data_IF_138841746299
#
_entry.id   IF_138841746299
#
_cell.length_a   1.000
_cell.length_b   1.000
_cell.length_c   1.000
_cell.angle_alpha   90.00
_cell.angle_beta   90.00
_cell.angle_gamma   90.00
#
_symmetry.space_group_name_H-M   'P 1'
#
loop_
_entity.id
_entity.type
_entity.pdbx_description
1 polymer ?
#
# COMPACT_ATOMS: atom_id res chain seq x y z
N UNK A 1 -28.45 24.47 27.58
CA UNK A 1 -27.44 23.47 29.11
C UNK A 1 -26.46 24.87 29.45
N UNK A 2 -26.38 25.27 30.59
CA UNK A 2 -25.53 26.59 30.59
C UNK A 2 -23.62 26.13 30.16
N UNK A 3 -23.50 27.08 29.57
CA UNK A 3 -22.04 27.12 29.12
C UNK A 3 -20.68 27.22 30.84
N UNK A 4 -21.09 26.38 31.58
CA UNK A 4 -20.66 26.12 33.03
C UNK A 4 -19.99 25.06 33.10
N UNK A 5 -19.12 24.80 32.15
CA UNK A 5 -18.48 23.34 31.94
C UNK A 5 -16.67 24.35 32.05
N UNK A 6 -16.23 24.12 33.37
CA UNK A 6 -14.75 24.38 33.00
C UNK A 6 -13.55 24.55 32.21
N UNK A 7 -14.17 22.70 31.90
CA UNK A 7 -13.30 22.00 31.16
C UNK A 7 -13.27 22.44 29.16
N UNK A 8 -14.85 23.18 29.27
CA UNK A 8 -14.78 23.46 27.80
C UNK A 8 -13.86 24.68 27.53
N UNK A 9 -14.09 25.44 28.18
CA UNK A 9 -13.59 26.94 28.26
C UNK A 9 -11.99 26.64 28.42
N UNK A 10 -11.43 25.89 29.38
CA UNK A 10 -9.70 25.80 29.17
C UNK A 10 -9.44 24.70 27.89
N UNK A 11 -10.55 23.94 27.15
CA UNK A 11 -9.87 23.36 25.67
C UNK A 11 -9.78 24.56 24.60
N UNK A 12 -10.84 25.49 24.78
CA UNK A 12 -10.72 26.92 23.64
C UNK A 12 -10.00 27.93 23.97
N UNK A 13 -9.72 28.23 25.65
CA UNK A 13 -8.53 29.00 25.20
C UNK A 13 -6.96 28.46 24.88
N UNK A 14 -6.64 27.26 25.14
CA UNK A 14 -5.49 26.24 24.97
C UNK A 14 -5.48 26.29 23.16
N UNK A 15 -6.46 26.42 22.21
CA UNK A 15 -6.53 26.61 20.98
C UNK A 15 -6.53 27.93 20.43
N UNK A 16 -7.05 29.03 21.00
CA UNK A 16 -6.51 30.59 20.36
C UNK A 16 -7.61 31.08 19.65
N UNK A 17 -8.81 30.52 20.40
CA UNK A 17 -10.09 31.01 19.11
C UNK A 17 -10.51 31.87 20.67
N UNK A 18 -10.18 32.15 21.73
CA UNK A 18 -11.35 32.98 22.73
C UNK A 18 -10.18 34.51 22.68
N UNK A 19 -10.79 35.72 23.19
CA UNK A 19 -10.26 37.09 22.66
C UNK A 19 -9.81 36.69 24.29
N UNK A 20 -8.21 37.04 24.41
CA UNK A 20 -7.46 36.83 25.40
C UNK A 20 -7.33 37.43 26.38
N UNK A 21 -7.97 38.46 26.35
CA UNK A 21 -8.64 39.94 27.42
C UNK A 21 -10.20 39.50 28.26
N UNK A 22 -10.51 38.29 27.91
CA UNK A 22 -11.90 38.36 28.43
C UNK A 22 -11.65 37.54 30.16
N UNK A 23 -12.61 38.26 30.80
CA UNK A 23 -12.33 38.23 32.58
C UNK A 23 -13.19 37.25 33.07
N UNK A 24 -14.58 37.38 32.32
CA UNK A 24 -15.27 36.35 33.04
C UNK A 24 -16.25 35.28 31.96
N UNK A 25 -16.94 34.21 32.54
CA UNK A 25 -16.98 33.33 31.57
C UNK A 25 -18.34 33.77 30.72
N UNK A 26 -18.48 34.00 29.68
CA UNK A 26 -20.17 34.65 28.99
C UNK A 26 -20.74 33.39 28.77
N UNK A 27 -22.13 32.89 28.78
CA UNK A 27 -23.16 32.30 28.38
C UNK A 27 -23.55 31.87 27.16
N UNK A 28 -24.14 30.75 26.72
CA UNK A 28 -24.47 30.63 25.47
C UNK A 28 -25.63 31.84 25.20
N UNK A 29 -26.18 32.33 26.30
CA UNK A 29 -27.81 32.66 26.30
C UNK A 29 -27.15 34.52 26.07
N UNK A 30 -25.80 34.77 26.99
CA UNK A 30 -25.09 36.08 26.37
C UNK A 30 -24.43 36.41 25.20
N UNK A 31 -24.52 34.95 24.30
CA UNK A 31 -24.07 35.07 22.93
C UNK A 31 -25.11 35.44 21.81
N UNK A 32 -26.17 35.21 22.23
CA UNK A 32 -27.22 35.19 21.24
C UNK A 32 -28.23 36.63 21.46
N UNK A 33 -29.15 36.91 20.28
CA UNK A 33 -29.79 38.36 20.73
C UNK A 33 -30.68 38.31 21.38
N UNK A 34 -31.62 39.54 21.81
CA UNK A 34 -33.06 39.24 22.64
C UNK A 34 -34.36 38.36 22.50
N UNK A 35 -34.29 38.62 20.98
CA UNK A 35 -34.79 37.43 20.13
C UNK A 35 -35.30 36.05 19.91
N UNK A 36 -33.62 35.45 20.06
CA UNK A 36 -32.69 34.79 20.05
C UNK A 36 -32.64 34.27 18.11
N UNK A 37 -33.21 35.39 17.56
CA UNK A 37 -33.41 35.18 15.88
C UNK A 37 -31.66 34.79 15.22
N UNK A 38 -30.65 35.27 16.07
CA UNK A 38 -29.27 35.79 15.42
C UNK A 38 -28.19 35.46 16.77
N UNK A 39 -27.22 35.68 16.24
CA UNK A 39 -26.27 36.05 17.31
C UNK A 39 -26.35 37.27 17.99
N UNK A 40 -25.45 37.45 18.84
CA UNK A 40 -24.72 39.27 20.08
C UNK A 40 -24.22 39.56 18.99
N UNK A 41 -23.40 40.36 18.16
CA UNK A 41 -22.63 40.79 17.01
C UNK A 41 -21.61 41.06 18.34
N UNK A 42 -21.72 42.32 19.12
CA UNK A 42 -20.72 42.77 19.97
C UNK A 42 -19.99 41.63 21.20
N UNK A 43 -21.22 40.69 21.33
CA UNK A 43 -20.86 39.68 22.59
C UNK A 43 -19.73 38.79 21.83
N UNK A 44 -20.10 38.23 20.61
CA UNK A 44 -19.03 37.45 19.66
C UNK A 44 -17.99 37.74 19.87
N UNK A 45 -18.05 38.73 18.92
CA UNK A 45 -16.99 39.71 18.83
C UNK A 45 -16.04 40.09 20.20
N UNK A 46 -16.42 40.08 21.52
CA UNK A 46 -15.83 40.62 22.33
C UNK A 46 -15.20 39.17 23.26
N UNK A 47 -16.17 38.38 22.88
CA UNK A 47 -15.54 36.60 23.70
C UNK A 47 -14.69 36.02 22.10
N UNK A 48 -14.83 36.26 20.97
CA UNK A 48 -13.96 35.37 20.12
C UNK A 48 -13.00 36.25 19.09
N UNK A 49 -11.81 35.60 19.16
CA UNK A 49 -10.86 36.07 18.04
C UNK A 49 -11.58 36.43 16.95
N UNK A 50 -11.07 37.87 16.38
CA UNK A 50 -11.59 38.20 14.88
C UNK A 50 -11.89 37.14 13.75
N UNK A 51 -11.33 35.99 13.45
CA UNK A 51 -11.46 35.22 12.70
C UNK A 51 -12.12 33.98 13.15
N UNK A 52 -12.61 34.41 14.06
CA UNK A 52 -13.47 33.39 14.88
C UNK A 52 -14.82 34.04 14.83
N UNK A 53 -14.99 34.91 15.34
CA UNK A 53 -15.58 36.07 15.66
C UNK A 53 -16.67 35.92 13.94
N UNK A 54 -16.24 36.06 13.14
CA UNK A 54 -16.24 35.93 11.63
C UNK A 54 -17.10 34.69 10.79
N UNK A 55 -16.58 33.67 11.54
CA UNK A 55 -17.11 32.34 11.44
C UNK A 55 -18.30 32.18 12.53
N UNK A 56 -18.40 33.11 13.18
CA UNK A 56 -19.83 32.56 14.03
C UNK A 56 -20.61 33.58 13.09
N UNK A 57 -20.48 34.58 12.99
CA UNK A 57 -21.65 35.80 12.75
C UNK A 57 -21.98 35.25 11.13
N UNK A 58 -21.33 34.11 10.75
CA UNK A 58 -21.27 34.18 9.29
C UNK A 58 -22.37 32.35 9.38
N UNK A 59 -22.52 31.86 10.41
CA UNK A 59 -23.35 30.44 10.58
C UNK A 59 -24.64 30.92 11.11
N UNK A 60 -25.67 30.39 9.91
CA UNK A 60 -27.72 30.18 10.58
C UNK A 60 -27.73 29.62 11.50
N UNK A 61 -27.92 30.13 12.54
CA UNK A 61 -28.66 30.09 13.83
C UNK A 61 -29.33 29.12 13.73
N UNK A 62 -30.54 29.37 12.80
CA UNK A 62 -31.53 28.57 12.38
C UNK A 62 -31.28 27.11 11.72
N UNK A 63 -30.48 26.86 11.44
CA UNK A 63 -29.64 25.85 10.91
C UNK A 63 -29.29 24.73 11.62
N UNK A 64 -29.08 25.21 12.73
CA UNK A 64 -28.71 24.79 13.81
C UNK A 64 -29.52 23.86 14.85
N UNK A 65 -29.17 22.20 15.03
CA UNK A 65 -29.45 21.35 15.81
C UNK A 65 -30.64 22.17 16.67
N UNK A 66 -31.91 21.65 16.91
CA UNK A 66 -32.76 21.79 18.29
C UNK A 66 -32.02 21.20 19.44
N UNK A 67 -31.28 20.06 19.80
CA UNK A 67 -30.75 19.47 20.22
C UNK A 67 -29.00 18.93 20.09
N UNK A 68 -28.07 19.41 21.02
CA UNK A 68 -27.23 18.85 21.22
C UNK A 68 -26.66 17.07 20.63
N UNK A 69 -25.88 17.58 20.01
CA UNK A 69 -25.53 16.48 19.28
C UNK A 69 -23.87 15.97 19.79
N UNK A 70 -23.09 14.86 19.77
CA UNK A 70 -22.02 14.55 19.81
C UNK A 70 -21.51 14.75 18.43
N UNK A 71 -20.70 15.24 18.13
CA UNK A 71 -19.90 15.77 16.97
C UNK A 71 -18.13 15.00 17.00
N UNK A 72 -17.71 13.84 16.27
CA UNK A 72 -16.20 13.73 16.07
C UNK A 72 -15.63 14.73 15.66
N UNK A 73 -14.71 15.62 16.30
CA UNK A 73 -14.24 16.97 15.95
C UNK A 73 -13.25 16.99 14.81
N UNK A 74 -13.05 15.59 14.34
CA UNK A 74 -11.94 15.79 13.15
C UNK A 74 -12.62 15.01 11.77
N UNK A 75 -14.22 14.88 11.62
CA UNK A 75 -14.92 14.97 10.71
C UNK A 75 -15.30 16.04 10.34
N UNK A 76 -15.54 16.16 8.79
CA UNK A 76 -15.74 17.63 8.76
C UNK A 76 -17.70 17.58 8.55
N UNK A 77 -18.37 16.21 8.56
CA UNK A 77 -19.71 16.43 8.96
C UNK A 77 -19.95 16.10 10.06
N UNK A 78 -19.09 16.17 10.91
CA UNK A 78 -19.09 15.34 12.88
C UNK A 78 -19.38 14.19 12.85
N UNK A 79 -19.96 13.36 11.72
CA UNK A 79 -19.99 12.02 11.93
C UNK A 79 -19.07 11.15 12.49
N UNK A 80 -19.46 9.91 13.11
CA UNK A 80 -18.00 8.89 14.07
C UNK A 80 -18.19 8.07 13.10
N UNK A 81 -16.79 7.62 13.13
CA UNK A 81 -16.89 5.78 12.08
C UNK A 81 -15.48 5.70 12.37
N UNK A 82 -15.45 4.27 12.82
CA UNK A 82 -14.24 3.61 13.08
C UNK A 82 -12.99 4.46 12.07
N UNK A 83 -13.03 4.46 10.70
CA UNK A 83 -11.99 5.22 9.81
C UNK A 83 -11.54 6.48 10.65
N UNK A 84 -12.08 6.94 10.83
CA UNK A 84 -11.84 8.29 11.66
C UNK A 84 -11.19 8.73 12.90
N UNK A 85 -11.95 7.62 13.49
CA UNK A 85 -11.39 7.39 14.83
C UNK A 85 -9.86 6.85 14.78
N UNK A 86 -9.82 5.54 13.90
CA UNK A 86 -8.79 5.13 13.77
C UNK A 86 -7.29 5.89 12.79
N UNK A 87 -7.60 6.91 12.18
CA UNK A 87 -6.67 8.16 11.50
C UNK A 87 -6.29 9.11 12.59
N UNK A 88 -7.44 9.74 13.63
CA UNK A 88 -7.03 10.56 14.74
C UNK A 88 -6.32 9.80 15.82
N UNK A 89 -6.34 8.26 16.39
CA UNK A 89 -5.44 7.76 17.29
C UNK A 89 -4.23 7.87 16.49
N UNK A 90 -4.17 7.43 14.98
CA UNK A 90 -2.78 7.05 14.64
C UNK A 90 -1.78 8.37 13.70
N UNK A 91 -2.50 9.64 14.23
CA UNK A 91 -2.17 11.05 13.85
C UNK A 91 -0.91 11.30 13.73
N UNK A 92 -0.45 11.07 14.78
CA UNK A 92 1.20 11.38 14.98
C UNK A 92 1.98 10.20 14.29
N UNK A 93 1.38 9.11 14.50
CA UNK A 93 2.61 8.10 12.99
C UNK A 93 2.21 8.14 11.57
N UNK A 94 1.44 8.55 11.07
CA UNK A 94 1.20 9.19 10.10
C UNK A 94 1.18 10.50 9.52
N UNK A 95 1.43 11.68 10.61
CA UNK A 95 2.09 12.61 10.39
C UNK A 95 3.58 12.71 10.04
N UNK A 96 4.33 12.10 10.80
CA UNK A 96 5.55 11.66 10.09
C UNK A 96 5.77 11.71 8.77
N UNK A 97 6.13 12.90 8.17
CA UNK A 97 6.56 12.59 6.72
C UNK A 97 7.74 12.07 6.50
N UNK A 98 8.02 10.70 6.48
CA UNK A 98 9.22 9.80 5.98
C UNK A 98 8.47 9.32 4.50
N UNK A 99 10.07 10.76 4.00
CA UNK A 99 10.21 10.87 2.59
C UNK A 99 10.62 9.90 1.79
N UNK A 100 11.78 9.06 2.39
CA UNK A 100 11.56 7.75 2.16
C UNK A 100 10.59 6.41 1.40
N UNK A 101 9.73 6.53 2.59
CA UNK A 101 8.24 5.82 2.07
C UNK A 101 7.59 6.62 1.58
N UNK A 102 7.66 7.61 1.00
CA UNK A 102 6.77 8.30 -0.27
C UNK A 102 7.44 8.15 -1.25
N UNK A 103 8.92 7.91 -1.20
CA UNK A 103 9.55 7.82 -2.47
C UNK A 103 9.66 6.60 -2.72
N UNK A 104 9.64 5.37 -2.26
CA UNK A 104 9.37 4.22 -2.91
C UNK A 104 7.84 3.84 -3.08
N UNK A 105 6.75 4.46 -2.32
CA UNK A 105 5.40 4.12 -3.37
C UNK A 105 5.23 4.78 -4.20
N UNK A 106 5.36 6.24 -4.44
CA UNK A 106 5.87 6.73 -5.66
C UNK A 106 6.78 6.42 -6.74
N UNK A 107 7.63 5.39 -6.52
CA UNK A 107 8.64 5.05 -7.71
C UNK A 107 7.67 4.33 -8.63
N UNK A 108 8.44 3.72 -9.73
CA UNK A 108 7.83 2.93 -10.74
C UNK A 108 8.28 1.51 -10.85
N UNK A 109 8.23 1.01 -10.41
CA UNK A 109 8.95 -0.52 -9.89
C UNK A 109 8.02 -1.32 -9.75
N UNK A 110 7.74 -2.41 -9.92
CA UNK A 110 7.00 -3.67 -9.09
C UNK A 110 6.54 -3.60 -7.59
N UNK A 111 5.50 -4.07 -7.19
CA UNK A 111 4.73 -3.87 -5.77
C UNK A 111 6.14 -4.45 -4.77
N UNK A 112 6.67 -5.76 -5.40
CA UNK A 112 7.13 -6.85 -4.16
C UNK A 112 8.47 -6.04 -4.16
N UNK A 113 9.50 -4.78 -4.88
CA UNK A 113 10.27 -4.31 -4.62
C UNK A 113 9.89 -3.24 -3.57
N UNK A 114 8.94 -2.43 -3.75
CA UNK A 114 8.71 -1.52 -3.09
C UNK A 114 8.25 -1.97 -1.70
N UNK A 115 7.06 -3.06 -1.56
CA UNK A 115 7.69 -3.88 -0.13
C UNK A 115 8.82 -4.47 0.65
N UNK A 116 9.54 -4.75 -0.48
CA UNK A 116 10.91 -5.21 -0.14
C UNK A 116 11.96 -3.74 0.36
N UNK A 117 11.92 -2.77 -0.42
CA UNK A 117 12.70 -1.66 0.22
C UNK A 117 12.36 -1.11 1.38
N UNK A 118 10.72 -0.86 1.67
CA UNK A 118 9.86 -0.56 2.64
C UNK A 118 10.62 -1.15 4.03
N UNK A 119 10.59 -2.71 3.73
CA UNK A 119 11.24 -3.46 5.10
C UNK A 119 12.07 -3.31 5.30
N UNK A 120 13.18 -3.07 4.27
CA UNK A 120 14.50 -2.29 4.26
C UNK A 120 14.79 -1.25 5.52
N UNK A 121 14.11 -0.12 5.02
CA UNK A 121 13.74 0.85 5.51
C UNK A 121 13.28 1.35 6.82
N UNK A 122 12.41 -0.28 7.32
CA UNK A 122 12.14 -0.16 8.48
C UNK A 122 13.06 -0.60 9.39
N UNK A 123 13.85 -1.14 9.30
CA UNK A 123 14.58 -2.38 9.55
C UNK A 123 14.08 -3.84 9.95
N UNK A 124 13.11 -4.03 9.27
CA UNK A 124 12.00 -5.10 9.16
C UNK A 124 12.52 -6.50 8.77
N UNK A 125 13.91 -6.60 8.00
CA UNK A 125 14.62 -7.53 7.44
C UNK A 125 15.13 -8.90 8.37
N UNK A 126 14.87 -9.74 8.32
CA UNK A 126 15.82 -10.90 9.28
C UNK A 126 17.44 -10.87 9.39
N UNK A 127 17.95 -9.96 9.81
CA UNK A 127 19.55 -9.89 9.83
C UNK A 127 19.91 -10.39 10.53
N UNK A 128 21.14 -10.72 11.21
CA UNK A 128 21.83 -11.72 11.88
C UNK A 128 21.49 -10.51 13.27
N UNK A 129 21.71 -9.67 13.17
CA UNK A 129 21.31 -8.49 14.46
C UNK A 129 20.23 -8.64 15.02
N UNK A 130 19.39 -8.40 13.89
CA UNK A 130 17.40 -8.75 14.62
C UNK A 130 17.58 -10.18 14.83
N UNK A 131 17.75 -11.28 14.53
CA UNK A 131 17.26 -12.55 14.97
C UNK A 131 18.01 -12.82 16.01
N UNK A 132 19.32 -12.46 16.29
CA UNK A 132 20.41 -12.70 17.50
C UNK A 132 19.02 -11.31 18.65
N UNK A 133 18.62 -10.11 18.35
CA UNK A 133 18.11 -9.32 19.41
C UNK A 133 16.11 -10.13 19.79
N UNK A 134 15.87 -10.75 18.98
CA UNK A 134 14.31 -11.22 18.66
C UNK A 134 14.29 -12.81 19.30
N UNK A 135 15.59 -13.01 19.08
CA UNK A 135 15.64 -15.01 19.20
C UNK A 135 16.72 -15.49 19.66
N UNK A 136 17.94 -14.92 20.34
CA UNK A 136 19.14 -15.01 21.29
C UNK A 136 20.17 -16.02 19.72
N UNK A 137 19.38 -15.71 18.52
CA UNK A 137 20.72 -16.55 17.80
C UNK A 137 22.27 -15.98 17.57
N UNK A 138 22.76 -16.74 18.23
CA UNK A 138 24.41 -16.18 18.30
C UNK A 138 24.96 -15.08 16.83
N UNK A 139 25.34 -14.17 17.16
CA UNK A 139 26.49 -13.80 16.01
C UNK A 139 27.08 -14.79 15.60
N UNK A 140 27.30 -14.88 13.97
CA UNK A 140 27.77 -15.29 13.26
C UNK A 140 28.54 -14.28 12.13
N UNK A 141 29.56 -15.55 11.55
CA UNK A 141 30.22 -14.08 10.00
C UNK A 141 28.79 -13.82 9.54
N UNK A 142 29.01 -12.56 8.72
CA UNK A 142 28.16 -11.93 7.60
C UNK A 142 28.46 -12.44 6.40
N UNK A 143 27.42 -13.45 6.07
CA UNK A 143 27.16 -14.62 4.91
C UNK A 143 27.55 -14.23 3.50
N UNK A 144 27.93 -12.52 3.18
CA UNK A 144 28.53 -11.96 1.74
C UNK A 144 29.66 -11.51 2.17
N UNK A 145 30.36 -11.15 3.14
CA UNK A 145 32.08 -11.00 3.19
C UNK A 145 32.81 -11.65 4.35
N UNK A 146 32.38 -12.16 4.98
CA UNK A 146 32.73 -12.77 6.33
C UNK A 146 33.11 -12.45 7.22
N UNK A 147 32.43 -10.81 7.51
CA UNK A 147 32.98 -10.15 8.64
C UNK A 147 32.26 -10.81 10.13
N UNK A 148 32.84 -10.97 10.72
CA UNK A 148 32.62 -11.49 12.15
C UNK A 148 31.45 -11.01 12.92
N UNK A 149 31.32 -9.41 13.17
CA UNK A 149 30.44 -8.90 13.50
C UNK A 149 28.71 -9.28 13.26
N UNK A 150 29.06 -10.09 12.26
CA UNK A 150 27.73 -10.57 11.78
C UNK A 150 27.15 -9.64 10.47
N UNK A 151 25.85 -9.56 10.67
CA UNK A 151 25.77 -8.40 9.56
C UNK A 151 23.94 -7.59 10.31
N UNK A 152 23.97 -6.23 9.90
CA UNK A 152 22.82 -5.66 10.03
C UNK A 152 22.32 -4.85 9.16
N UNK A 153 21.46 -4.08 8.90
CA UNK A 153 20.94 -3.20 7.61
C UNK A 153 21.88 -2.24 7.29
N UNK A 154 22.83 -1.70 8.09
CA UNK A 154 23.88 -0.91 8.06
C UNK A 154 25.47 -1.39 7.18
N UNK A 155 25.25 -2.01 7.41
CA UNK A 155 26.40 -3.18 6.85
C UNK A 155 25.91 -3.62 5.55
N UNK A 156 24.80 -3.87 5.31
CA UNK A 156 24.19 -4.49 4.28
C UNK A 156 23.94 -3.07 3.57
N UNK A 157 23.75 -2.23 4.02
CA UNK A 157 23.55 -0.95 3.07
C UNK A 157 23.92 0.31 3.90
N UNK A 158 24.99 1.08 3.37
CA UNK A 158 25.93 2.10 3.87
C UNK A 158 24.34 3.13 4.71
N UNK A 159 23.89 3.48 4.86
CA UNK A 159 22.49 3.46 5.87
C UNK A 159 21.12 3.12 4.52
N UNK A 160 20.19 2.74 5.20
CA UNK A 160 18.80 2.41 4.88
C UNK A 160 17.89 3.22 4.08
N UNK A 161 18.15 4.33 4.65
CA UNK A 161 17.25 5.69 4.67
C UNK A 161 17.96 6.72 3.52
N UNK A 162 19.24 6.68 3.70
CA UNK A 162 19.99 6.91 2.83
C UNK A 162 20.28 6.29 1.30
N UNK A 163 19.65 5.12 0.98
CA UNK A 163 19.80 4.16 0.30
C UNK A 163 18.56 4.57 -1.02
N UNK A 164 17.60 5.08 -0.64
CA UNK A 164 16.41 5.49 -1.40
C UNK A 164 16.71 7.04 -1.73
N UNK A 165 17.76 7.56 -1.18
CA UNK A 165 17.73 9.06 -1.91
C UNK A 165 18.99 8.86 -3.01
N UNK A 166 19.76 8.29 -2.25
CA UNK A 166 20.68 7.40 -3.36
C UNK A 166 20.14 7.06 -4.80
N UNK A 167 19.26 6.28 -4.59
CA UNK A 167 18.62 5.52 -6.03
C UNK A 167 17.96 6.34 -6.16
N UNK A 168 16.62 7.51 -6.08
CA UNK A 168 16.40 8.93 -6.61
C UNK A 168 17.19 9.35 -7.01
N UNK A 169 18.26 10.02 -6.42
CA UNK A 169 19.29 11.19 -6.94
C UNK A 169 21.16 9.98 -6.42
N UNK A 170 21.53 9.82 -7.53
CA UNK A 170 22.37 9.13 -7.44
C UNK A 170 23.50 10.59 -7.32
N UNK A 171 24.81 10.73 -6.84
CA UNK A 171 25.65 12.20 -6.78
C UNK A 171 26.25 12.00 -7.94
N UNK A 172 26.37 10.76 -8.93
CA UNK A 172 26.78 11.30 -10.08
C UNK A 172 25.65 11.18 -11.01
N UNK A 173 24.51 11.41 -10.95
CA UNK A 173 23.48 11.71 -11.73
C UNK A 173 23.62 12.33 -13.11
N UNK A 174 24.55 13.55 -12.94
CA UNK A 174 25.11 14.48 -13.60
C UNK A 174 25.98 13.56 -15.15
N UNK A 175 26.35 12.56 -14.39
CA UNK A 175 27.28 11.60 -15.62
C UNK A 175 26.00 10.68 -16.41
N UNK A 176 25.38 10.65 -15.79
CA UNK A 176 24.26 9.39 -16.58
C UNK A 176 23.54 10.31 -17.79
N UNK A 177 22.94 9.51 -18.78
CA UNK A 177 22.44 9.65 -19.85
C UNK A 177 20.85 10.09 -19.44
N UNK A 178 19.86 10.96 -20.14
CA UNK A 178 18.54 10.59 -19.18
C UNK A 178 17.74 9.66 -19.62
N UNK A 179 18.24 8.51 -20.31
CA UNK A 179 17.74 6.91 -20.54
C UNK A 179 18.01 6.31 -19.32
N UNK A 180 19.43 6.50 -18.71
CA UNK A 180 20.12 6.02 -17.98
C UNK A 180 19.89 6.03 -16.45
N UNK A 181 19.31 6.99 -16.63
CA UNK A 181 18.96 8.00 -15.26
C UNK A 181 17.68 7.50 -15.04
N UNK A 182 16.73 7.24 -16.06
CA UNK A 182 15.16 6.72 -16.02
C UNK A 182 15.29 5.04 -15.42
N UNK A 183 16.04 4.40 -15.38
CA UNK A 183 16.57 2.83 -14.87
C UNK A 183 17.44 2.67 -13.85
N UNK A 184 18.10 3.86 -13.40
CA UNK A 184 18.69 3.69 -12.32
C UNK A 184 17.78 3.19 -11.05
N UNK A 185 16.80 3.46 -10.60
CA UNK A 185 16.51 3.43 -9.44
C UNK A 185 15.83 1.97 -9.82
N UNK A 186 15.12 1.06 -10.75
CA UNK A 186 14.57 0.31 -11.23
C UNK A 186 15.44 -0.56 -10.62
N UNK A 187 16.49 -0.21 -11.76
CA UNK A 187 18.20 -1.39 -11.62
C UNK A 187 18.66 -1.86 -10.15
N UNK A 188 18.51 -0.59 -9.18
CA UNK A 188 19.12 -0.58 -8.06
C UNK A 188 18.22 -1.34 -6.68
N UNK A 189 17.21 -0.82 -7.15
CA UNK A 189 15.85 -1.97 -5.94
C UNK A 189 15.81 -3.15 -6.52
N UNK A 190 16.21 -3.98 -7.34
CA UNK A 190 16.35 -5.06 -8.29
C UNK A 190 17.76 -5.82 -7.82
N UNK A 191 19.08 -5.11 -8.19
CA UNK A 191 20.48 -5.51 -7.41
C UNK A 191 20.34 -6.00 -6.09
N UNK A 192 19.55 -4.88 -5.00
CA UNK A 192 19.59 -4.74 -3.50
C UNK A 192 18.55 -6.15 -3.00
N UNK A 193 17.67 -6.13 -4.00
CA UNK A 193 16.33 -7.38 -3.57
C UNK A 193 17.24 -9.00 -3.97
N UNK A 194 17.77 -8.50 -4.95
CA UNK A 194 18.62 -10.34 -5.55
C UNK A 194 19.79 -10.40 -4.32
N UNK A 195 20.43 -9.47 -4.40
CA UNK A 195 21.52 -9.09 -3.19
C UNK A 195 21.32 -9.61 -1.85
N UNK A 196 20.23 -9.86 -1.47
CA UNK A 196 19.26 -10.17 0.14
C UNK A 196 19.04 -11.54 -0.38
N UNK A 197 18.61 -11.72 -1.54
CA UNK A 197 18.41 -13.20 -1.39
C UNK A 197 19.20 -14.20 -1.87
N UNK A 198 20.16 -13.70 -2.07
CA UNK A 198 21.69 -14.51 -2.49
C UNK A 198 22.22 -14.49 -0.98
N UNK A 199 22.25 -13.18 -0.03
CA UNK A 199 22.70 -13.32 1.37
C UNK A 199 21.26 -14.41 1.88
N UNK A 200 20.58 -14.54 1.94
CA UNK A 200 19.75 -15.10 2.66
C UNK A 200 20.05 -17.24 2.31
N UNK A 201 20.01 -17.16 0.97
CA UNK A 201 20.46 -18.11 0.74
C UNK A 201 21.46 -18.86 1.42
N UNK A 202 22.73 -18.13 1.27
CA UNK A 202 24.34 -18.37 2.18
C UNK A 202 24.00 -18.62 3.53
N UNK A 203 23.02 -17.85 4.00
CA UNK A 203 22.77 -17.41 5.69
C UNK A 203 21.93 -18.59 6.21
N UNK A 204 20.79 -19.39 5.58
CA UNK A 204 20.05 -20.03 5.94
C UNK A 204 20.01 -21.94 4.95
N UNK A 205 20.93 -21.52 4.07
CA UNK A 205 20.94 -22.92 3.41
C UNK A 205 22.65 -22.86 2.95
N UNK A 206 23.73 -22.47 3.31
CA UNK A 206 25.12 -22.75 3.18
C UNK A 206 25.17 -22.51 1.94
N UNK A 207 24.77 -21.58 0.94
CA UNK A 207 24.84 -22.09 -0.22
C UNK A 207 25.94 -20.69 -0.68
N UNK A 208 27.12 -21.45 -1.08
CA UNK A 208 28.54 -20.15 -1.56
C UNK A 208 28.14 -18.93 -2.41
N UNK A 209 28.11 -17.64 -1.47
CA UNK A 209 28.17 -16.23 -2.64
C UNK A 209 28.76 -16.57 -4.06
N UNK A 210 27.76 -16.53 -4.93
CA UNK A 210 28.62 -16.35 -5.72
C UNK A 210 27.98 -14.88 -6.73
N UNK A 211 28.76 -14.08 -6.87
CA UNK A 211 28.18 -12.66 -7.51
C UNK A 211 28.53 -12.63 -9.06
N UNK A 212 28.99 -13.38 -9.35
CA UNK A 212 29.06 -13.59 -10.84
C UNK A 212 28.16 -14.18 -11.46
N UNK A 213 27.31 -14.97 -10.98
CA UNK A 213 25.90 -15.78 -11.01
C UNK A 213 24.52 -14.55 -10.71
N UNK A 214 25.16 -13.51 -10.07
CA UNK A 214 24.26 -12.10 -9.52
C UNK A 214 24.20 -11.65 -10.74
N UNK A 215 25.27 -11.03 -11.41
CA UNK A 215 25.70 -10.16 -12.16
C UNK A 215 25.00 -10.44 -13.38
N UNK A 216 24.70 -11.65 -13.86
CA UNK A 216 24.57 -12.69 -14.96
C UNK A 216 22.71 -12.38 -14.63
N UNK A 217 22.17 -12.75 -13.67
CA UNK A 217 20.86 -12.94 -12.97
C UNK A 217 20.05 -11.11 -13.38
N UNK A 218 20.59 -10.31 -12.40
CA UNK A 218 20.38 -9.07 -12.92
C UNK A 218 20.26 -8.56 -14.60
N UNK A 219 21.06 -8.54 -15.37
CA UNK A 219 20.85 -8.89 -16.13
C UNK A 219 19.86 -9.64 -17.64
N UNK A 220 19.92 -10.35 -16.82
CA UNK A 220 18.24 -11.34 -17.19
C UNK A 220 17.12 -10.61 -17.15
N UNK A 221 16.97 -10.15 -15.81
CA UNK A 221 16.20 -9.76 -14.99
C UNK A 221 14.90 -8.65 -15.71
N UNK A 222 14.01 -9.13 -15.86
CA UNK A 222 12.98 -8.54 -17.35
C UNK A 222 12.84 -6.84 -17.20
N UNK A 223 12.94 -6.11 -15.50
CA UNK A 223 12.93 -4.97 -15.21
C UNK A 223 13.65 -3.91 -16.15
N UNK A 224 14.87 -4.46 -17.32
CA UNK A 224 15.82 -3.06 -18.18
C UNK A 224 15.08 -3.25 -19.44
N UNK A 225 13.99 -4.24 -19.49
CA UNK A 225 12.85 -3.33 -20.62
C UNK A 225 11.74 -2.90 -19.37
N UNK A 226 11.48 -1.47 -20.28
CA UNK A 226 10.28 -0.56 -19.32
C UNK A 226 9.54 -1.24 -18.73
N UNK A 227 8.87 -1.33 -17.80
CA UNK A 227 7.37 -2.40 -17.00
C UNK A 227 6.71 -2.31 -18.43
N UNK A 228 6.40 -3.33 -19.43
CA UNK A 228 5.79 -3.38 -19.73
C UNK A 228 4.34 -2.99 -19.80
N UNK A 229 4.06 -2.17 -19.95
CA UNK A 229 2.77 -1.19 -19.71
C UNK A 229 1.64 -1.94 -20.15
N UNK A 230 1.08 -3.02 -19.00
CA UNK A 230 0.18 -3.46 -19.42
C UNK A 230 -0.91 -2.60 -19.68
N UNK A 231 -1.61 -2.64 -21.10
CA UNK A 231 -2.84 -1.90 -21.20
C UNK A 231 -3.95 -2.04 -20.98
N UNK A 232 -4.30 -1.53 -19.27
CA UNK A 232 -5.31 -1.59 -18.99
C UNK A 232 -6.47 -0.99 -20.62
N UNK A 233 -7.08 -1.56 -21.19
CA UNK A 233 -8.24 -1.64 -22.49
C UNK A 233 -8.78 -2.19 -22.00
N UNK A 234 -10.48 -1.90 -22.56
CA UNK A 234 -11.34 -3.35 -22.56
C UNK A 234 -10.99 -4.40 -22.92
N UNK A 235 -11.67 -5.51 -22.99
CA UNK A 235 -11.53 -7.09 -23.62
C UNK A 235 -11.83 -6.80 -25.44
N UNK A 236 -11.48 -7.18 -26.23
CA UNK A 236 -11.95 -7.10 -27.81
C UNK A 236 -13.66 -7.73 -28.06
N UNK A 237 -13.99 -7.15 -28.36
CA UNK A 237 -15.65 -7.07 -28.57
C UNK A 237 -16.01 -8.56 -28.58
N UNK A 238 -16.98 -9.63 -27.74
CA UNK A 238 -17.33 -10.71 -27.77
C UNK A 238 -16.72 -11.31 -26.57
N UNK A 239 -16.05 -10.93 -25.73
CA UNK A 239 -14.74 -11.85 -25.07
C UNK A 239 -15.41 -11.05 -23.41
N UNK A 240 -15.16 -11.82 -22.39
CA UNK A 240 -15.22 -12.01 -20.73
C UNK A 240 -13.46 -11.66 -20.67
N UNK A 241 -13.60 -10.43 -19.69
CA UNK A 241 -11.94 -10.50 -18.98
C UNK A 241 -12.51 -10.93 -17.82
N UNK A 242 -11.37 -11.83 -16.77
CA UNK A 242 -11.24 -11.79 -15.35
C UNK A 242 -9.89 -11.21 -14.87
N UNK A 243 -10.31 -10.81 -13.99
CA UNK A 243 -8.90 -10.39 -12.94
C UNK A 243 -8.85 -11.11 -11.13
N UNK A 244 -8.06 -11.49 -11.24
CA UNK A 244 -7.54 -12.26 -10.10
C UNK A 244 -6.90 -11.64 -8.74
N UNK A 245 -7.16 -11.60 -7.70
CA UNK A 245 -6.48 -11.26 -6.55
C UNK A 245 -6.47 -12.50 -5.63
N UNK A 246 -5.07 -12.44 -5.67
CA UNK A 246 -4.49 -13.77 -4.80
C UNK A 246 -5.11 -14.27 -3.66
N UNK A 247 -6.35 -14.46 -2.89
CA UNK A 247 -7.52 -15.31 -2.08
C UNK A 247 -8.24 -15.85 -3.18
N UNK A 248 -7.74 -16.25 -4.19
CA UNK A 248 -8.85 -16.81 -5.09
C UNK A 248 -10.62 -15.82 -4.94
N UNK A 249 -10.13 -14.76 -5.13
CA UNK A 249 -11.22 -14.14 -6.05
C UNK A 249 -11.12 -13.65 -7.19
N UNK A 250 -12.53 -14.03 -8.13
CA UNK A 250 -12.47 -13.92 -9.47
C UNK A 250 -13.88 -13.03 -10.00
N UNK A 251 -13.06 -11.77 -10.67
CA UNK A 251 -14.78 -11.16 -11.17
C UNK A 251 -14.31 -10.68 -12.90
N UNK A 252 -15.47 -11.55 -13.51
CA UNK A 252 -16.27 -11.16 -14.80
C UNK A 252 -16.58 -10.13 -15.24
N UNK A 253 -15.82 -9.24 -16.78
CA UNK A 253 -16.24 -8.47 -16.79
C UNK A 253 -16.66 -8.47 -18.53
N UNK A 254 -17.76 -7.90 -19.05
CA UNK A 254 -17.98 -7.31 -20.46
C UNK A 254 -17.16 -6.49 -21.02
N UNK A 255 -17.36 -6.60 -22.57
CA UNK A 255 -16.68 -5.47 -23.22
C UNK A 255 -17.13 -3.97 -22.91
N UNK A 256 -17.85 -3.30 -22.29
CA UNK A 256 -18.45 -2.46 -22.11
C UNK A 256 -17.91 -1.97 -20.35
N UNK A 257 -17.68 -2.97 -19.61
CA UNK A 257 -16.42 -2.95 -18.23
C UNK A 257 -17.79 -3.17 -17.13
N UNK A 258 -19.01 -3.55 -17.35
CA UNK A 258 -20.06 -4.25 -16.65
C UNK A 258 -19.43 -5.21 -16.34
N UNK A 259 -19.59 -5.46 -14.98
CA UNK A 259 -19.74 -6.40 -13.97
C UNK A 259 -20.54 -7.85 -14.50
N UNK A 260 -20.13 -8.81 -14.96
CA UNK A 260 -20.99 -10.16 -15.26
C UNK A 260 -20.88 -10.93 -14.03
N UNK A 261 -20.56 -11.35 -13.25
CA UNK A 261 -20.10 -12.36 -12.38
C UNK A 261 -19.04 -12.04 -11.35
N UNK A 262 -19.16 -12.46 -10.19
CA UNK A 262 -17.62 -12.69 -9.11
C UNK A 262 -17.78 -13.51 -8.53
N UNK A 263 -16.73 -14.11 -7.56
CA UNK A 263 -16.69 -15.17 -7.03
C UNK A 263 -15.36 -15.71 -6.27
N UNK A 264 -15.30 -15.68 -4.88
CA UNK A 264 -14.26 -16.17 -4.29
C UNK A 264 -14.59 -17.33 -3.44
N UNK A 265 -13.26 -18.20 -3.96
CA UNK A 265 -12.68 -19.34 -3.05
C UNK A 265 -11.70 -19.36 -1.45
N UNK A 266 -11.82 -19.56 -0.79
CA UNK A 266 -10.83 -19.89 -0.01
C UNK A 266 -9.68 -21.05 0.09
N UNK A 267 -8.63 -20.81 -0.96
CA UNK A 267 -7.71 -21.75 -1.41
C UNK A 267 -5.97 -21.74 -0.10
N UNK A 268 -5.89 -23.02 0.09
CA UNK A 268 -4.93 -23.68 1.00
C UNK A 268 -3.98 -23.71 0.33
N UNK A 269 -2.99 -23.00 -0.25
CA UNK A 269 -1.50 -23.71 -0.25
C UNK A 269 -0.52 -23.17 -0.01
N UNK A 270 0.54 -24.08 0.21
CA UNK A 270 1.97 -23.71 0.31
C UNK A 270 3.01 -22.88 -0.35
N UNK A 271 2.73 -22.73 -1.69
CA UNK A 271 3.29 -22.02 -2.72
C UNK A 271 2.70 -20.96 -3.66
N UNK A 272 3.12 -19.95 -3.87
CA UNK A 272 2.58 -18.58 -4.65
C UNK A 272 2.01 -19.65 -6.17
N UNK A 273 2.77 -20.23 -6.96
CA UNK A 273 2.27 -20.59 -8.18
C UNK A 273 1.21 -21.36 -8.17
N UNK A 274 1.01 -22.26 -7.15
CA UNK A 274 0.06 -23.15 -6.59
C UNK A 274 -1.45 -22.15 -6.43
N UNK A 275 -0.65 -21.07 -5.76
CA UNK A 275 -1.75 -19.77 -5.64
C UNK A 275 -2.33 -19.73 -6.71
N UNK A 276 -1.62 -18.95 -7.77
CA UNK A 276 -1.98 -18.76 -9.25
C UNK A 276 -3.05 -19.78 -9.75
N UNK A 277 -2.11 -20.61 -9.84
CA UNK A 277 -2.79 -22.02 -10.60
C UNK A 277 -4.37 -22.08 -10.16
N UNK A 278 -4.29 -22.41 -8.92
CA UNK A 278 -5.77 -22.79 -7.88
C UNK A 278 -6.86 -21.45 -8.46
N UNK A 279 -6.65 -20.20 -8.20
CA UNK A 279 -7.28 -19.41 -8.72
C UNK A 279 -7.88 -19.22 -9.98
N UNK A 280 -6.92 -19.49 -10.71
CA UNK A 280 -7.04 -19.39 -12.14
C UNK A 280 -8.33 -20.37 -12.76
N UNK A 281 -7.42 -21.57 -12.12
CA UNK A 281 -8.92 -22.79 -12.30
C UNK A 281 -10.24 -23.02 -11.53
N UNK A 282 -9.89 -22.43 -10.14
CA UNK A 282 -11.44 -21.70 -9.93
C UNK A 282 -12.32 -20.68 -10.91
N UNK A 283 -11.23 -20.20 -11.36
CA UNK A 283 -12.04 -18.72 -12.28
C UNK A 283 -12.33 -19.58 -13.87
N UNK A 284 -11.52 -20.61 -14.20
CA UNK A 284 -11.82 -21.29 -15.92
C UNK A 284 -13.48 -22.53 -15.16
N UNK A 285 -12.98 -22.72 -14.10
CA UNK A 285 -14.53 -23.51 -13.59
C UNK A 285 -15.38 -22.77 -13.04
N UNK A 286 -15.55 -21.37 -12.88
CA UNK A 286 -16.91 -20.56 -12.55
C UNK A 286 -17.22 -20.01 -13.92
N UNK A 287 -16.59 -20.08 -14.78
CA UNK A 287 -17.06 -19.70 -16.14
C UNK A 287 -17.52 -20.55 -16.86
N UNK A 288 -16.76 -22.05 -16.56
CA UNK A 288 -17.85 -23.29 -17.16
C UNK A 288 -19.67 -22.75 -16.50
N UNK A 289 -19.47 -22.92 -15.42
CA UNK A 289 -20.63 -23.32 -14.60
C UNK A 289 -21.70 -21.98 -15.02
N UNK A 290 -21.26 -20.74 -14.91
CA UNK A 290 -21.78 -19.81 -15.30
C UNK A 290 -22.04 -19.92 -17.21
N UNK A 291 -21.81 -20.78 -17.97
CA UNK A 291 -22.04 -20.92 -19.30
C UNK A 291 -21.55 -19.68 -19.78
N UNK A 292 -19.87 -19.15 -19.38
CA UNK A 292 -19.91 -17.76 -20.08
C UNK A 292 -18.59 -18.81 -21.52
N UNK A 293 -19.26 -17.98 -22.84
CA UNK A 293 -18.07 -18.22 -23.87
C UNK A 293 -17.17 -16.98 -24.25
N UNK A 294 -15.77 -17.47 -25.00
CA UNK A 294 -15.02 -16.53 -25.03
C UNK A 294 -14.50 -15.70 -23.85
N UNK A 295 -14.12 -16.40 -23.39
CA UNK A 295 -13.57 -15.91 -21.89
C UNK A 295 -12.00 -15.52 -21.84
N UNK A 296 -10.88 -14.77 -21.39
CA UNK A 296 -9.63 -14.19 -21.58
C UNK A 296 -9.52 -14.08 -19.78
N UNK A 297 -8.71 -14.83 -19.82
CA UNK A 297 -8.13 -15.08 -18.43
C UNK A 297 -6.24 -14.27 -18.42
N UNK A 298 -6.27 -13.32 -17.29
CA UNK A 298 -5.23 -12.64 -16.76
C UNK A 298 -4.69 -13.11 -15.74
N UNK A 299 -3.30 -13.68 -15.81
CA UNK A 299 -1.97 -13.66 -14.43
C UNK A 299 -1.20 -13.20 -14.80
N UNK A 300 -0.55 -12.62 -13.88
CA UNK A 300 1.03 -11.51 -13.87
C UNK A 300 2.11 -12.73 -13.41
N UNK A 301 1.35 -14.32 -13.11
CA UNK A 301 2.67 -15.20 -13.33
C UNK A 301 3.13 -16.07 -14.53
N UNK A 302 4.10 -15.53 -15.20
CA UNK A 302 4.58 -15.61 -16.63
C UNK A 302 5.20 -16.93 -16.38
N UNK A 303 5.71 -17.69 -14.88
CA UNK A 303 5.96 -19.68 -15.61
C UNK A 303 4.94 -19.98 -15.78
N UNK A 304 3.84 -19.64 -15.14
CA UNK A 304 2.27 -20.29 -15.59
C UNK A 304 1.64 -20.00 -16.77
N UNK A 305 2.10 -18.97 -17.22
CA UNK A 305 1.53 -18.60 -18.87
C UNK A 305 2.60 -19.13 -19.64
N UNK A 306 3.74 -19.10 -19.59
CA UNK A 306 4.56 -20.03 -19.98
C UNK A 306 4.66 -21.32 -20.15
N UNK A 307 4.31 -22.09 -18.93
CA UNK A 307 4.01 -23.32 -19.25
C UNK A 307 2.98 -23.97 -19.93
N UNK A 308 1.59 -22.87 -19.72
CA UNK A 308 0.64 -23.28 -20.61
C UNK A 308 0.73 -23.19 -22.04
N UNK A 309 1.35 -22.04 -22.48
CA UNK A 309 1.99 -22.35 -24.04
C UNK A 309 2.57 -23.13 -24.35
N UNK A 310 3.66 -23.83 -23.76
CA UNK A 310 4.55 -24.67 -23.58
C UNK A 310 4.08 -26.15 -23.39
N UNK A 311 2.93 -26.37 -23.22
CA UNK A 311 2.22 -27.30 -22.45
C UNK A 311 3.12 -28.31 -21.67
N UNK A 312 3.20 -27.99 -20.68
CA UNK A 312 4.38 -28.08 -19.53
C UNK A 312 4.27 -27.76 -18.54
N UNK A 313 3.71 -28.75 -17.68
CA UNK A 313 3.50 -28.16 -15.90
C UNK A 313 5.53 -27.44 -15.59
N UNK A 314 4.89 -26.02 -14.74
CA UNK A 314 6.11 -25.51 -13.99
C UNK A 314 6.69 -26.14 -13.05
N UNK A 315 5.69 -27.19 -12.55
CA UNK A 315 6.35 -27.89 -11.09
C UNK A 315 5.62 -28.80 -11.06
N UNK A 316 6.18 -30.00 -10.72
CA UNK A 316 5.73 -31.28 -10.46
C UNK A 316 4.49 -31.44 -9.69
N UNK A 317 4.35 -30.60 -8.09
CA UNK A 317 3.62 -30.77 -7.36
C UNK A 317 2.47 -30.66 -7.73
N UNK A 318 2.43 -28.93 -8.79
CA UNK A 318 0.94 -28.21 -9.19
C UNK A 318 0.78 -29.32 -10.63
N UNK A 319 0.87 -30.40 -11.02
CA UNK A 319 1.38 -31.09 -12.20
C UNK A 319 -0.58 -31.85 -12.59
N UNK A 320 -0.67 -31.77 -11.69
CA UNK A 320 -2.64 -32.66 -11.50
C UNK A 320 -3.16 -31.13 -11.81
N UNK A 321 -3.51 -30.23 -11.31
CA UNK A 321 -4.45 -28.83 -11.27
C UNK A 321 -3.59 -28.27 -12.45
N UNK A 322 -2.52 -28.26 -12.97
CA UNK A 322 -1.98 -27.64 -14.51
C UNK A 322 -3.00 -28.95 -15.19
N UNK A 323 -2.98 -29.89 -15.24
CA UNK A 323 -3.27 -30.77 -16.41
C UNK A 323 -5.04 -30.02 -16.08
N UNK A 324 -5.04 -30.99 -15.49
CA UNK A 324 -6.97 -30.01 -15.62
C UNK A 324 -7.49 -28.61 -15.56
N UNK A 325 -6.44 -27.79 -15.43
CA UNK A 325 -6.68 -26.35 -15.57
C UNK A 325 -6.38 -26.34 -17.78
N UNK A 326 -5.54 -26.83 -17.81
CA UNK A 326 -5.55 -27.07 -19.62
C UNK A 326 -6.16 -27.53 -20.04
N UNK A 327 -6.52 -28.92 -19.59
CA UNK A 327 -8.16 -29.17 -20.10
C UNK A 327 -9.49 -28.60 -20.46
N UNK A 328 -9.56 -27.76 -19.25
CA UNK A 328 -11.12 -27.04 -19.15
C UNK A 328 -10.92 -25.31 -19.92
N UNK A 329 -9.25 -25.05 -20.01
CA UNK A 329 -9.13 -24.13 -20.73
C UNK A 329 -9.46 -24.54 -22.49
N UNK A 330 -9.16 -25.77 -23.00
CA UNK A 330 -9.11 -26.31 -24.14
C UNK A 330 -11.15 -26.43 -24.14
N UNK A 331 -11.47 -26.93 -23.50
CA UNK A 331 -12.75 -27.06 -23.63
C UNK A 331 -13.62 -25.66 -23.90
N UNK A 332 -13.11 -24.91 -22.92
CA UNK A 332 -14.02 -23.63 -23.31
C UNK A 332 -13.77 -22.54 -24.36
N UNK A 333 -12.78 -22.83 -24.66
CA UNK A 333 -12.13 -21.86 -25.98
C UNK A 333 -11.63 -20.78 -25.20
N UNK A 334 -11.02 -20.89 -24.24
CA UNK A 334 -10.65 -19.97 -23.26
C UNK A 334 -8.86 -19.58 -23.68
N UNK A 335 -8.70 -18.13 -23.71
CA UNK A 335 -7.34 -17.61 -23.96
C UNK A 335 -6.82 -17.29 -22.38
N UNK A 336 -5.35 -17.60 -21.98
CA UNK A 336 -4.55 -16.86 -20.97
C UNK A 336 -3.57 -16.45 -21.23
N UNK A 337 -3.42 -14.44 -20.94
CA UNK A 337 -2.38 -14.10 -21.24
C UNK A 337 -2.13 -13.23 -20.12
#
# INVERSE_FOLDING_TARGET
MSINQPKMMSQLMHKGHLNPLIKSPASLEDLTDIDASGWNDQMVERVFVPATASLIKSSDRNLLPVMDVACWKSSKDGSFSLKVAYWDYNKSQFDEKNEACRRIWQSNIHERFKVFLWKLCQDALPFSSKLQSLFGKPLGDCSLCGCESGDDVGHFVLAARDLISWLSQPPFQSLLQPKDSARFFPYGAVLYHKLWLVRNDAFHNGVPVDLSSLKKNIDQSEVCRGVMEIRWGLPRPGRVRVIEFGAGAVVFFDSSGGILACGAKKIMTLDVLQGELEALLFGVSLAKDLQLVGVDFFTDNSLLVKGLIDKSSPSWLSHFSFAKLYELLVSLDCSVS
#
